data_IF_038563096978
#
_entry.id   IF_038563096978
#
_cell.length_a   1.000
_cell.length_b   1.000
_cell.length_c   1.000
_cell.angle_alpha   90.00
_cell.angle_beta   90.00
_cell.angle_gamma   90.00
#
_symmetry.space_group_name_H-M   'P 1'
#
loop_
_entity.id
_entity.type
_entity.pdbx_description
1 polymer ?
#
# COMPACT_ATOMS: atom_id res chain seq x y z
N UNK A 1 -30.57 -29.77 33.55
CA UNK A 1 -29.35 -29.15 33.44
C UNK A 1 -28.60 -28.81 31.90
N UNK A 2 -29.22 -27.54 32.02
CA UNK A 2 -29.48 -27.20 29.79
C UNK A 2 -28.19 -25.52 30.25
N UNK A 3 -27.67 -25.69 31.19
CA UNK A 3 -26.59 -23.65 31.48
C UNK A 3 -25.46 -24.22 30.34
N UNK A 4 -24.93 -25.62 29.80
CA UNK A 4 -23.62 -25.42 29.08
C UNK A 4 -23.69 -25.47 27.73
N UNK A 5 -24.77 -25.77 27.15
CA UNK A 5 -25.21 -25.53 25.65
C UNK A 5 -24.69 -24.20 25.33
N UNK A 6 -25.66 -23.42 25.96
CA UNK A 6 -25.85 -21.96 25.77
C UNK A 6 -24.96 -20.86 25.59
N UNK A 7 -23.75 -21.25 27.01
CA UNK A 7 -22.54 -20.84 26.81
C UNK A 7 -21.40 -21.72 25.52
N UNK A 8 -21.57 -22.11 25.21
CA UNK A 8 -20.34 -22.58 23.84
C UNK A 8 -21.14 -22.43 22.71
N UNK A 9 -22.12 -22.22 22.39
CA UNK A 9 -23.03 -21.21 21.28
C UNK A 9 -22.64 -20.10 20.65
N UNK A 10 -22.42 -19.16 22.69
CA UNK A 10 -22.33 -18.00 22.18
C UNK A 10 -20.96 -17.24 22.30
N UNK A 11 -20.24 -18.46 22.45
CA UNK A 11 -18.44 -18.23 22.26
C UNK A 11 -18.45 -18.69 20.47
N UNK A 12 -19.01 -19.60 20.37
CA UNK A 12 -18.66 -19.74 18.79
C UNK A 12 -19.41 -18.71 18.31
N UNK A 13 -20.62 -18.50 17.97
CA UNK A 13 -20.52 -17.14 17.74
C UNK A 13 -20.07 -15.92 17.76
N UNK A 14 -19.46 -14.84 18.59
CA UNK A 14 -18.42 -14.09 19.09
C UNK A 14 -17.16 -14.57 18.30
N UNK A 15 -16.08 -15.48 18.18
CA UNK A 15 -15.38 -16.16 17.40
C UNK A 15 -15.55 -16.07 15.92
N UNK A 16 -16.70 -16.40 15.16
CA UNK A 16 -17.07 -16.86 14.27
C UNK A 16 -16.78 -14.40 13.58
N UNK A 17 -17.72 -13.60 14.66
CA UNK A 17 -17.93 -12.53 14.33
C UNK A 17 -16.49 -12.06 13.63
N UNK A 18 -15.22 -12.19 15.06
CA UNK A 18 -13.70 -11.64 15.45
C UNK A 18 -13.33 -12.27 14.21
N UNK A 19 -13.72 -13.78 13.57
CA UNK A 19 -12.75 -13.90 12.42
C UNK A 19 -13.27 -13.47 11.14
N UNK A 20 -14.66 -13.43 10.42
CA UNK A 20 -15.17 -12.39 9.60
C UNK A 20 -15.07 -11.21 9.72
N UNK A 21 -14.82 -10.23 10.60
CA UNK A 21 -14.27 -8.80 11.13
C UNK A 21 -12.52 -8.21 10.48
N UNK A 22 -11.66 -9.36 10.85
CA UNK A 22 -10.23 -9.24 11.23
C UNK A 22 -10.53 -9.89 9.67
N UNK A 23 -10.74 -10.91 8.98
CA UNK A 23 -10.33 -11.01 7.41
C UNK A 23 -11.32 -9.86 6.44
N UNK A 24 -12.16 -8.82 6.83
CA UNK A 24 -12.94 -7.88 6.07
C UNK A 24 -11.90 -7.03 6.36
N UNK A 25 -10.83 -6.72 7.62
CA UNK A 25 -9.92 -5.84 7.65
C UNK A 25 -8.85 -6.11 6.75
N UNK A 26 -8.47 -7.01 6.50
CA UNK A 26 -7.07 -7.33 5.74
C UNK A 26 -7.67 -7.67 4.51
N UNK A 27 -8.33 -8.04 4.26
CA UNK A 27 -8.66 -7.74 2.62
C UNK A 27 -8.47 -6.85 1.37
N UNK A 28 -7.89 -5.90 1.91
CA UNK A 28 -7.64 -4.60 1.65
C UNK A 28 -6.38 -5.11 0.74
N UNK A 29 -5.25 -5.79 1.84
CA UNK A 29 -3.96 -5.95 1.14
C UNK A 29 -3.58 -7.28 -0.01
N UNK A 30 -4.95 -7.68 -0.21
CA UNK A 30 -4.94 -8.38 -1.25
C UNK A 30 -5.75 -7.83 -2.64
N UNK A 31 -6.77 -7.13 -2.51
CA UNK A 31 -7.45 -6.58 -3.22
C UNK A 31 -7.09 -5.00 -3.69
N UNK A 32 -5.77 -4.80 -3.18
CA UNK A 32 -5.99 -3.17 -2.94
C UNK A 32 -7.07 -2.16 -2.80
N UNK A 33 -6.72 -0.54 -2.86
CA UNK A 33 -7.39 0.47 -2.64
C UNK A 33 -8.54 0.40 -3.47
N UNK A 34 -10.05 0.77 -3.48
CA UNK A 34 -10.64 0.77 -4.33
C UNK A 34 -10.94 2.44 -5.13
N UNK A 35 -10.69 2.12 -6.05
CA UNK A 35 -9.97 3.22 -7.34
C UNK A 35 -11.42 3.49 -7.74
N UNK A 36 -11.38 5.19 -7.31
CA UNK A 36 -12.70 5.86 -7.75
C UNK A 36 -13.55 6.28 -8.77
N UNK A 37 -14.41 5.99 -9.28
CA UNK A 37 -15.57 6.50 -10.35
C UNK A 37 -15.03 7.02 -11.95
N UNK A 38 -14.85 6.78 -12.51
CA UNK A 38 -13.75 7.44 -14.06
C UNK A 38 -12.36 7.22 -13.92
N UNK A 39 -11.96 6.86 -12.65
CA UNK A 39 -10.42 7.13 -12.61
C UNK A 39 -9.52 5.81 -13.69
N UNK A 40 -8.50 6.29 -14.31
CA UNK A 40 -7.74 4.88 -14.39
C UNK A 40 -7.02 4.46 -13.69
N UNK A 41 -6.80 3.14 -13.59
CA UNK A 41 -5.68 2.35 -13.06
C UNK A 41 -4.14 2.68 -13.61
N UNK A 42 -3.07 2.64 -12.48
CA UNK A 42 -1.77 2.89 -12.80
C UNK A 42 -1.03 1.45 -12.67
N UNK A 43 -0.47 1.31 -13.43
CA UNK A 43 0.37 -0.08 -12.76
C UNK A 43 1.82 0.31 -12.01
N UNK A 44 1.64 -0.47 -10.86
CA UNK A 44 2.61 -0.45 -10.36
C UNK A 44 3.28 -1.57 -9.70
N UNK A 45 4.71 -1.80 -9.41
CA UNK A 45 5.30 -3.12 -8.57
C UNK A 45 4.98 -2.98 -7.42
N UNK A 46 4.44 -3.91 -7.01
CA UNK A 46 4.13 -4.39 -5.71
C UNK A 46 4.71 -5.93 -5.12
N UNK A 47 5.07 -5.94 -4.24
CA UNK A 47 5.66 -7.32 -2.85
C UNK A 47 4.25 -8.48 -3.10
N UNK A 48 4.44 -9.55 -3.44
CA UNK A 48 3.85 -10.45 -3.03
C UNK A 48 3.11 -10.62 -1.56
N UNK A 49 1.82 -10.96 -1.76
CA UNK A 49 1.01 -10.75 -0.08
C UNK A 49 2.14 -12.03 0.96
N UNK A 50 2.71 -11.27 1.62
CA UNK A 50 3.02 -11.97 3.20
C UNK A 50 3.32 -11.09 4.17
N UNK A 51 3.65 -11.89 5.14
CA UNK A 51 4.14 -11.10 6.44
C UNK A 51 5.58 -10.69 6.29
N UNK A 52 6.01 -9.89 5.86
CA UNK A 52 7.54 -9.33 5.98
C UNK A 52 7.91 -8.73 6.94
N UNK A 53 8.60 -9.64 8.14
CA UNK A 53 9.12 -9.22 9.54
C UNK A 53 10.58 -8.88 9.21
N UNK A 54 10.58 -7.87 9.38
CA UNK A 54 12.17 -6.77 9.14
C UNK A 54 11.74 -5.95 7.95
N UNK A 55 12.36 -4.65 8.25
CA UNK A 55 12.45 -3.75 7.10
C UNK A 55 14.11 -3.10 6.93
N UNK A 56 14.59 -3.04 6.48
CA UNK A 56 15.73 -2.25 6.31
C UNK A 56 15.76 -0.97 6.40
N UNK A 57 16.66 -0.17 7.09
CA UNK A 57 16.22 1.40 7.52
C UNK A 57 17.07 2.22 6.50
N UNK A 58 17.22 2.29 5.05
CA UNK A 58 17.47 3.13 4.34
C UNK A 58 16.48 4.10 4.08
N UNK A 59 16.91 4.84 3.61
CA UNK A 59 16.12 5.84 3.00
C UNK A 59 16.07 5.89 1.74
N UNK A 60 14.88 6.08 0.89
CA UNK A 60 15.01 6.48 -0.32
C UNK A 60 15.13 7.89 -0.46
N UNK A 61 16.35 8.48 -1.94
CA UNK A 61 16.61 10.08 -1.51
C UNK A 61 14.96 10.05 -2.14
N UNK A 62 15.11 12.18 -2.00
CA UNK A 62 13.56 12.32 -2.45
C UNK A 62 13.60 12.06 -4.09
N UNK A 63 12.12 11.79 -3.81
CA UNK A 63 11.77 11.15 -5.14
C UNK A 63 10.19 12.12 -5.74
N UNK A 64 9.82 12.47 -7.00
CA UNK A 64 8.76 12.97 -7.05
C UNK A 64 7.88 11.97 -7.74
N UNK A 65 6.63 11.96 -7.03
CA UNK A 65 5.66 11.18 -8.19
C UNK A 65 5.33 12.02 -9.42
N UNK A 66 5.36 10.67 -10.14
CA UNK A 66 5.04 11.36 -11.46
C UNK A 66 4.48 9.83 -11.88
N UNK A 67 4.01 9.75 -13.63
CA UNK A 67 3.40 9.09 -14.43
C UNK A 67 3.95 9.19 -16.18
N UNK A 68 4.29 7.56 -15.96
CA UNK A 68 4.80 7.82 -18.14
C UNK A 68 3.70 6.46 -18.34
N UNK A 69 3.28 6.97 -19.43
CA UNK A 69 2.19 6.04 -19.87
C UNK A 69 1.04 5.71 -18.84
N UNK A 70 0.97 4.34 -18.83
CA UNK A 70 0.12 3.47 -17.71
C UNK A 70 0.76 3.14 -16.64
N UNK A 71 1.96 3.52 -16.31
CA UNK A 71 3.25 3.18 -15.07
C UNK A 71 2.99 4.58 -14.31
N UNK A 72 2.64 4.24 -12.86
CA UNK A 72 3.71 5.32 -11.89
C UNK A 72 4.61 5.15 -11.94
N UNK A 73 5.55 6.03 -11.99
CA UNK A 73 7.08 6.31 -11.81
C UNK A 73 7.61 7.13 -10.29
N UNK A 74 8.38 7.15 -9.86
CA UNK A 74 8.78 8.07 -9.16
C UNK A 74 10.54 8.16 -9.53
N UNK A 75 10.30 10.09 -9.75
CA UNK A 75 11.92 10.49 -10.25
C UNK A 75 12.63 11.15 -9.18
N UNK A 76 14.07 10.61 -8.99
CA UNK A 76 14.35 11.24 -8.46
C UNK A 76 14.94 12.76 -8.36
N UNK A 77 14.49 13.82 -7.35
CA UNK A 77 14.57 15.36 -7.08
C UNK A 77 15.81 15.60 -7.73
N UNK A 78 17.09 14.79 -7.16
CA UNK A 78 18.58 15.30 -7.31
C UNK A 78 19.20 15.04 -9.31
N UNK A 79 18.68 13.62 -9.33
CA UNK A 79 19.22 13.30 -10.80
C UNK A 79 17.92 13.70 -12.16
N UNK A 80 16.62 13.51 -12.08
CA UNK A 80 15.82 13.12 -12.20
C UNK A 80 15.65 12.23 -12.83
N UNK A 81 16.37 11.33 -12.41
CA UNK A 81 16.08 9.58 -13.34
C UNK A 81 15.15 8.96 -12.86
N UNK A 82 14.32 8.09 -13.69
CA UNK A 82 13.23 7.13 -13.22
C UNK A 82 14.15 5.83 -11.92
N UNK A 83 13.46 6.01 -10.92
CA UNK A 83 13.50 5.17 -9.75
C UNK A 83 12.92 4.04 -9.52
N UNK A 84 13.56 2.83 -9.94
CA UNK A 84 12.30 1.77 -10.20
C UNK A 84 12.09 1.56 -8.43
N UNK A 85 10.85 1.41 -7.84
CA UNK A 85 10.35 0.97 -6.58
C UNK A 85 9.30 -0.53 -6.69
N UNK A 86 9.42 -1.33 -5.20
CA UNK A 86 8.60 -1.98 -5.48
C UNK A 86 8.21 -1.92 -4.61
N UNK A 87 6.17 -1.48 -4.35
CA UNK A 87 5.97 -1.08 -3.11
C UNK A 87 5.16 -2.04 -2.19
N UNK A 88 4.63 -1.78 -1.18
CA UNK A 88 4.07 -2.83 -0.50
C UNK A 88 3.41 -3.29 -0.91
N UNK A 89 2.68 -4.88 -0.59
CA UNK A 89 1.92 -5.37 -0.95
C UNK A 89 0.13 -4.76 -0.66
N UNK A 90 -0.75 -4.92 -1.74
CA UNK A 90 -1.76 -4.07 -1.80
C UNK A 90 -1.83 -2.49 -1.47
N UNK A 91 -0.94 -1.93 -1.83
CA UNK A 91 -0.82 -0.55 -2.74
C UNK A 91 -1.41 -0.62 -4.24
N UNK A 92 -2.17 0.64 -4.03
CA UNK A 92 -2.43 0.99 -5.80
C UNK A 92 -2.41 2.24 -6.31
N UNK A 93 -2.66 2.29 -7.68
CA UNK A 93 -2.65 3.67 -8.43
C UNK A 93 -3.34 3.63 -9.27
N UNK A 94 -3.46 5.37 -9.37
CA UNK A 94 -4.60 5.67 -10.75
C UNK A 94 -4.21 7.04 -10.88
N UNK A 95 -5.08 7.60 -11.89
CA UNK A 95 -5.16 8.36 -12.61
C UNK A 95 -6.40 9.05 -12.82
N UNK A 96 -6.90 10.08 -11.97
CA UNK A 96 -7.83 11.35 -11.63
C UNK A 96 -7.26 12.68 -11.85
N UNK A 97 -8.61 12.93 -13.13
CA UNK A 97 -8.15 14.59 -13.43
C UNK A 97 -6.75 15.24 -14.31
N UNK A 98 -6.67 13.98 -14.57
CA UNK A 98 -5.16 13.91 -15.15
C UNK A 98 -3.80 13.92 -14.51
N UNK A 99 -3.91 13.52 -12.95
CA UNK A 99 -2.64 13.62 -12.24
C UNK A 99 -2.47 11.83 -12.10
N UNK A 100 -1.49 11.30 -11.34
CA UNK A 100 -0.94 10.07 -10.53
C UNK A 100 -1.73 10.32 -9.47
N UNK A 101 -2.02 9.63 -8.66
CA UNK A 101 -2.45 9.27 -7.14
C UNK A 101 -1.71 8.29 -6.95
N UNK A 102 -1.08 7.81 -5.85
CA UNK A 102 -0.91 6.47 -5.31
C UNK A 102 -1.29 6.38 -3.70
N UNK A 103 -1.85 5.43 -3.72
CA UNK A 103 -2.94 5.13 -2.08
C UNK A 103 -2.31 3.31 -1.37
N UNK A 104 -2.86 3.41 -0.04
CA UNK A 104 -2.41 2.73 0.39
C UNK A 104 -3.35 1.76 0.65
N UNK A 105 -3.60 0.45 0.95
CA UNK A 105 -4.59 -0.84 0.94
C UNK A 105 -5.78 -0.42 1.27
N UNK A 106 -5.92 0.55 2.33
CA UNK A 106 -7.67 1.02 2.78
C UNK A 106 -7.20 2.52 2.29
N UNK A 107 -6.86 3.09 1.24
CA UNK A 107 -7.20 4.18 0.76
C UNK A 107 -6.67 5.50 0.81
N UNK A 108 -5.77 5.35 2.01
CA UNK A 108 -4.80 6.28 2.53
C UNK A 108 -4.04 7.37 1.54
N UNK A 109 -4.47 8.28 0.69
CA UNK A 109 -3.60 8.88 -0.32
C UNK A 109 -1.79 8.86 0.43
N UNK A 110 -0.91 8.26 -0.56
CA UNK A 110 0.41 8.58 -0.03
C UNK A 110 1.33 9.61 -0.66
N UNK A 111 0.36 9.97 -2.05
CA UNK A 111 1.21 10.93 -2.76
C UNK A 111 0.44 11.10 -3.96
N UNK A 112 0.62 12.48 -4.59
CA UNK A 112 -0.05 12.45 -5.90
C UNK A 112 0.82 12.94 -6.60
N UNK A 113 0.96 13.23 -7.97
CA UNK A 113 1.46 14.13 -9.13
C UNK A 113 2.23 15.20 -9.04
N UNK A 114 3.13 14.85 -8.63
CA UNK A 114 3.94 16.66 -8.30
C UNK A 114 4.82 16.23 -6.95
N UNK A 115 4.06 15.57 -6.03
CA UNK A 115 4.71 15.53 -4.89
C UNK A 115 5.25 15.01 -4.68
N UNK A 116 6.51 15.58 -3.93
CA UNK A 116 8.13 14.83 -3.43
C UNK A 116 7.85 13.64 -2.33
N UNK A 117 8.09 12.58 -2.27
CA UNK A 117 7.91 11.85 -0.97
C UNK A 117 9.70 11.83 -0.51
N UNK A 118 10.04 12.28 0.73
CA UNK A 118 11.06 12.56 1.18
C UNK A 118 11.35 11.20 2.42
N UNK A 119 10.27 10.57 2.64
CA UNK A 119 10.38 10.05 4.17
C UNK A 119 10.29 8.54 3.73
N UNK A 120 10.22 7.66 2.72
CA UNK A 120 10.02 6.27 2.25
C UNK A 120 11.44 5.52 2.84
N UNK A 121 10.71 4.64 3.31
CA UNK A 121 12.08 3.66 4.30
C UNK A 121 11.92 2.55 3.73
N UNK A 122 12.82 1.45 3.24
CA UNK A 122 12.98 0.43 2.76
C UNK A 122 14.37 0.02 2.52
N UNK A 123 14.91 -1.30 1.33
CA UNK A 123 15.75 -1.72 1.35
C UNK A 123 16.14 -1.63 -0.60
N UNK A 124 17.52 -1.92 -0.74
CA UNK A 124 17.33 -2.30 -2.04
C UNK A 124 17.31 -3.73 -2.13
N UNK A 125 16.56 -4.16 -2.93
CA UNK A 125 16.07 -5.44 -3.56
C UNK A 125 16.86 -6.41 -4.91
N UNK A 126 17.00 -7.60 -4.89
CA UNK A 126 17.94 -8.10 -5.88
C UNK A 126 18.01 -7.73 -7.36
N UNK A 127 17.14 -6.62 -7.54
CA UNK A 127 17.07 -6.24 -9.32
C UNK A 127 17.06 -5.09 -9.25
N UNK A 128 17.50 -4.08 -7.99
CA UNK A 128 18.26 -2.66 -7.62
C UNK A 128 17.13 -1.78 -7.57
N UNK A 129 16.07 -2.63 -7.17
CA UNK A 129 14.64 -1.81 -7.32
C UNK A 129 14.72 -1.14 -5.77
N UNK A 130 14.07 -0.44 -5.28
CA UNK A 130 13.93 0.17 -3.87
C UNK A 130 13.11 -0.64 -2.93
N UNK A 131 12.93 -1.40 -2.14
CA UNK A 131 11.63 -1.88 -1.63
C UNK A 131 11.30 -0.94 -1.01
N UNK A 132 9.86 -0.41 -0.72
CA UNK A 132 9.80 0.26 0.62
C UNK A 132 8.67 -0.67 1.60
N UNK A 133 9.34 -0.18 2.35
CA UNK A 133 8.09 -0.53 3.65
C UNK A 133 7.00 0.06 3.94
N UNK A 134 6.42 -1.06 4.91
CA UNK A 134 5.08 -0.49 4.64
C UNK A 134 4.72 0.25 6.23
N UNK A 135 5.68 -0.04 7.09
CA UNK A 135 5.76 1.27 8.13
C UNK A 135 6.55 2.89 8.02
N UNK A 136 7.26 2.83 6.90
CA UNK A 136 8.01 3.82 7.06
C UNK A 136 6.99 5.00 5.91
N UNK A 137 5.57 5.20 5.45
CA UNK A 137 4.79 5.65 5.02
C UNK A 137 4.05 6.59 5.57
N UNK A 138 4.56 8.18 5.26
CA UNK A 138 3.56 8.88 5.73
C UNK A 138 2.88 9.55 4.81
N UNK A 139 1.23 9.45 5.04
CA UNK A 139 0.61 10.19 4.19
C UNK A 139 0.22 11.67 3.82
N UNK A 140 -0.15 12.39 2.43
CA UNK A 140 0.08 13.16 2.01
C UNK A 140 -0.83 14.25 2.80
N UNK A 141 -1.82 13.66 3.79
CA UNK A 141 -2.55 14.66 4.39
C UNK A 141 -2.77 14.51 5.62
N UNK A 142 -1.25 14.30 6.44
CA UNK A 142 -1.04 14.40 7.86
C UNK A 142 -0.39 15.93 7.99
#
# INVERSE_FOLDING_TARGET
>A
MPRARTVGLSIAVVVVIVVVAAAWRLAPLWTGPAIPEGAARLQIATQSPGLTFGCATALLSPARVSSAGDDLILVSVESGDTMPVIWPSGFGAWRVGGGAVVADPWGGVVGREGDVLDSLSGGVGSDDAFVICPLGIVHADD
#
